data_IF_021256827245
#
_entry.id   IF_021256827245
#
_cell.length_a   1.000
_cell.length_b   1.000
_cell.length_c   1.000
_cell.angle_alpha   90.00
_cell.angle_beta   90.00
_cell.angle_gamma   90.00
#
_symmetry.space_group_name_H-M   'P 1'
#
loop_
_entity.id
_entity.type
_entity.pdbx_description
1 polymer ?
#
# COMPACT_ATOMS: atom_id res chain seq x y z
N UNK A 1 44.91 -51.05 23.33
CA UNK A 1 44.69 -49.53 23.74
C UNK A 1 43.78 -49.31 22.69
N UNK A 2 42.64 -49.07 23.59
CA UNK A 2 41.03 -48.85 23.22
C UNK A 2 41.12 -47.41 22.46
N UNK A 3 40.65 -47.13 20.87
CA UNK A 3 40.32 -45.72 20.64
C UNK A 3 39.47 -45.13 21.45
N UNK A 4 39.05 -43.91 21.69
CA UNK A 4 38.27 -43.30 22.07
C UNK A 4 37.36 -42.86 21.00
N UNK A 5 36.10 -43.71 21.31
CA UNK A 5 34.70 -42.91 20.33
C UNK A 5 34.36 -42.15 20.83
N UNK A 6 35.23 -40.91 19.59
CA UNK A 6 34.20 -39.47 19.60
C UNK A 6 33.08 -39.71 19.51
N UNK A 7 32.26 -39.11 20.50
CA UNK A 7 30.69 -38.66 20.79
C UNK A 7 30.61 -37.54 19.88
N UNK A 8 30.10 -38.06 18.80
CA UNK A 8 29.73 -37.12 17.83
C UNK A 8 28.83 -36.24 18.32
N UNK A 9 29.00 -34.68 18.97
CA UNK A 9 27.77 -34.30 19.31
C UNK A 9 26.95 -34.06 18.20
N UNK A 10 25.65 -34.62 18.20
CA UNK A 10 24.57 -34.32 17.53
C UNK A 10 24.11 -32.65 17.83
N UNK A 11 24.40 -31.86 16.22
CA UNK A 11 23.90 -30.91 16.30
C UNK A 11 22.47 -30.81 16.42
N UNK A 12 21.75 -29.56 16.67
CA UNK A 12 20.37 -29.38 16.45
C UNK A 12 20.34 -28.17 15.65
N UNK A 13 21.14 -27.69 14.49
CA UNK A 13 21.14 -26.73 13.47
C UNK A 13 19.95 -26.79 13.19
N UNK A 14 19.76 -27.51 12.15
CA UNK A 14 18.92 -28.44 11.08
C UNK A 14 17.55 -27.46 11.59
N UNK A 15 16.76 -28.64 12.90
CA UNK A 15 16.07 -28.94 13.42
C UNK A 15 15.66 -27.51 14.29
N UNK A 16 16.67 -26.48 14.66
CA UNK A 16 16.03 -25.29 15.12
C UNK A 16 15.77 -24.37 14.11
N UNK A 17 16.11 -24.37 12.82
CA UNK A 17 16.05 -23.50 11.73
C UNK A 17 14.19 -23.70 10.98
N UNK A 18 14.08 -25.47 11.51
CA UNK A 18 12.41 -25.13 10.75
C UNK A 18 11.51 -24.64 11.32
N UNK A 19 10.38 -23.81 10.74
CA UNK A 19 9.66 -22.90 11.36
C UNK A 19 8.64 -23.60 11.98
N UNK A 20 8.57 -22.55 12.94
CA UNK A 20 7.34 -23.70 13.98
C UNK A 20 6.05 -23.51 13.94
N UNK A 21 5.33 -24.45 14.26
CA UNK A 21 3.98 -25.14 13.68
C UNK A 21 2.91 -24.60 14.54
N UNK A 22 2.27 -24.00 13.80
CA UNK A 22 0.88 -23.41 14.40
C UNK A 22 -0.25 -23.78 13.89
N UNK A 23 -1.12 -24.58 14.59
CA UNK A 23 -2.53 -25.01 14.03
C UNK A 23 -3.74 -24.02 13.03
N UNK A 24 -3.35 -22.75 13.73
CA UNK A 24 -4.40 -21.33 13.46
C UNK A 24 -3.90 -21.01 11.97
N UNK A 25 -2.03 -20.93 11.91
CA UNK A 25 -1.61 -20.59 10.94
C UNK A 25 -1.86 -20.99 9.65
N UNK A 26 -1.93 -20.45 8.58
CA UNK A 26 -2.51 -20.79 7.17
C UNK A 26 -1.13 -21.45 6.43
N UNK A 27 -0.63 -20.52 6.53
CA UNK A 27 0.86 -20.92 5.26
C UNK A 27 1.48 -22.18 5.43
N UNK A 28 1.23 -22.93 6.45
CA UNK A 28 1.92 -24.14 6.20
C UNK A 28 1.17 -25.39 6.86
N UNK A 29 0.68 -26.76 5.97
CA UNK A 29 0.20 -27.63 6.45
C UNK A 29 0.99 -28.32 7.59
N UNK A 30 0.26 -29.70 8.39
CA UNK A 30 1.26 -29.94 9.17
C UNK A 30 2.25 -31.31 8.72
N UNK A 31 1.46 -31.93 7.40
CA UNK A 31 2.26 -32.60 6.42
C UNK A 31 3.44 -31.85 6.11
N UNK A 32 3.67 -30.93 6.06
CA UNK A 32 4.73 -30.10 5.12
C UNK A 32 5.43 -29.74 6.12
N UNK A 33 5.25 -29.27 7.43
CA UNK A 33 5.84 -29.48 8.89
C UNK A 33 6.91 -30.41 9.55
N UNK A 34 5.90 -32.13 9.11
CA UNK A 34 6.51 -33.11 9.66
C UNK A 34 7.62 -33.78 8.55
N UNK A 35 7.29 -33.20 7.42
CA UNK A 35 8.32 -33.13 6.00
C UNK A 35 9.95 -32.48 6.50
N UNK A 36 9.94 -31.24 7.05
CA UNK A 36 10.77 -30.79 7.08
C UNK A 36 11.18 -30.97 8.17
N UNK A 37 10.57 -30.95 9.11
CA UNK A 37 11.49 -31.34 10.25
C UNK A 37 11.96 -32.99 10.55
N UNK A 38 11.25 -33.88 9.60
CA UNK A 38 11.86 -35.58 9.22
C UNK A 38 13.69 -34.80 8.51
N UNK A 39 13.08 -34.26 7.29
CA UNK A 39 14.69 -33.86 6.69
C UNK A 39 15.71 -33.27 7.58
N UNK A 40 15.24 -32.41 8.13
CA UNK A 40 16.04 -31.70 9.68
C UNK A 40 16.63 -32.99 10.70
N UNK A 41 15.82 -34.12 11.24
CA UNK A 41 16.57 -34.80 11.82
C UNK A 41 17.47 -36.07 10.96
N UNK A 42 17.26 -36.40 9.34
CA UNK A 42 18.14 -36.78 8.68
C UNK A 42 19.80 -35.66 8.52
N UNK A 43 19.39 -34.18 8.18
CA UNK A 43 20.77 -33.87 8.47
C UNK A 43 21.55 -33.42 9.63
N UNK A 44 20.83 -33.41 10.50
CA UNK A 44 21.48 -33.53 12.38
C UNK A 44 21.63 -34.81 12.78
N UNK A 45 21.25 -35.94 11.87
CA UNK A 45 21.74 -37.26 12.23
C UNK A 45 21.09 -37.97 13.78
N UNK A 46 19.81 -37.53 13.63
CA UNK A 46 19.06 -37.63 15.53
C UNK A 46 18.54 -39.12 14.75
N UNK A 47 18.80 -40.47 15.41
CA UNK A 47 18.36 -41.39 14.85
C UNK A 47 17.24 -42.10 15.96
N UNK A 48 17.16 -41.29 17.15
CA UNK A 48 16.05 -41.43 18.66
C UNK A 48 14.83 -41.50 18.51
N UNK A 49 14.48 -41.75 18.42
CA UNK A 49 12.65 -41.41 18.22
C UNK A 49 12.54 -40.53 19.52
N UNK A 50 12.41 -41.04 20.54
CA UNK A 50 11.99 -40.45 21.58
C UNK A 50 12.91 -39.30 21.89
N UNK A 51 13.94 -38.42 20.99
CA UNK A 51 14.27 -37.29 20.61
C UNK A 51 14.11 -36.78 19.77
N UNK A 52 13.39 -37.06 18.71
CA UNK A 52 12.65 -36.89 17.84
C UNK A 52 11.41 -36.20 18.07
N UNK A 53 10.40 -36.80 18.68
CA UNK A 53 9.25 -36.50 19.30
C UNK A 53 9.36 -35.35 20.81
N UNK A 54 10.78 -35.45 21.06
CA UNK A 54 10.77 -33.97 22.08
C UNK A 54 10.77 -32.90 21.13
N UNK A 55 11.76 -33.00 20.39
CA UNK A 55 11.96 -32.10 19.04
C UNK A 55 10.68 -31.35 18.59
N UNK A 56 10.20 -32.31 18.01
CA UNK A 56 8.67 -31.79 17.63
C UNK A 56 7.95 -30.99 17.96
N UNK A 57 7.99 -31.91 19.70
CA UNK A 57 7.47 -31.03 20.80
C UNK A 57 7.43 -29.62 21.22
N UNK A 58 8.93 -29.40 20.91
CA UNK A 58 9.65 -27.90 21.04
C UNK A 58 9.43 -26.70 19.69
N UNK A 59 9.35 -27.34 18.76
CA UNK A 59 9.16 -26.54 17.09
C UNK A 59 7.63 -27.04 16.69
N UNK A 60 6.28 -26.47 17.98
CA UNK A 60 5.36 -26.22 18.25
C UNK A 60 5.21 -25.38 19.20
N UNK A 61 4.15 -24.23 18.27
CA UNK A 61 3.90 -23.07 19.06
C UNK A 61 2.83 -23.38 20.50
N UNK A 62 3.15 -22.67 21.47
CA UNK A 62 2.15 -22.87 22.39
C UNK A 62 0.75 -23.05 22.52
N UNK A 63 0.29 -22.43 21.30
CA UNK A 63 -1.02 -22.35 21.28
C UNK A 63 -1.77 -23.76 20.90
N UNK A 64 -0.38 -24.14 19.81
CA UNK A 64 -1.23 -25.68 19.21
C UNK A 64 -0.88 -27.15 20.28
N UNK A 65 0.47 -26.22 21.23
CA UNK A 65 1.17 -27.54 22.24
C UNK A 65 -0.18 -27.77 22.86
N UNK A 66 -0.79 -26.96 23.38
CA UNK A 66 -1.85 -27.77 24.20
C UNK A 66 -2.47 -28.42 23.74
N UNK A 67 -2.78 -29.11 22.23
CA UNK A 67 -3.63 -29.63 21.67
C UNK A 67 -2.85 -30.47 21.32
N UNK A 68 -1.73 -31.34 21.88
CA UNK A 68 -1.13 -32.19 21.23
C UNK A 68 -1.51 -33.17 21.94
N UNK A 69 -1.54 -34.87 20.71
CA UNK A 69 -1.96 -35.80 21.63
C UNK A 69 -0.82 -36.78 22.76
N UNK A 70 -0.98 -36.83 23.52
CA UNK A 70 -0.31 -37.84 24.48
C UNK A 70 0.92 -38.82 23.84
N UNK A 71 1.84 -38.61 24.72
CA UNK A 71 3.17 -39.34 24.22
C UNK A 71 3.19 -40.51 24.61
N UNK A 72 2.94 -42.25 24.34
CA UNK A 72 3.17 -43.02 24.94
C UNK A 72 4.58 -43.75 25.05
N UNK A 73 5.16 -44.68 26.23
CA UNK A 73 6.59 -44.92 26.55
C UNK A 73 7.19 -45.40 25.49
N UNK A 74 6.69 -46.22 24.25
CA UNK A 74 7.49 -46.72 23.38
C UNK A 74 7.36 -46.76 21.90
N UNK A 75 6.54 -45.13 22.20
CA UNK A 75 6.22 -44.81 20.42
C UNK A 75 7.08 -44.13 19.72
N UNK A 76 7.31 -44.63 18.46
CA UNK A 76 7.43 -44.32 17.68
C UNK A 76 7.78 -43.31 17.27
N UNK A 77 8.71 -42.09 16.28
CA UNK A 77 8.11 -41.35 15.63
C UNK A 77 7.15 -41.20 14.63
N UNK A 78 7.34 -42.43 13.60
CA UNK A 78 6.06 -42.33 12.94
C UNK A 78 5.10 -42.80 13.31
N UNK A 79 4.53 -43.69 14.20
CA UNK A 79 3.33 -43.93 14.78
C UNK A 79 2.59 -42.16 15.96
N UNK A 80 3.48 -41.28 16.17
CA UNK A 80 3.99 -40.11 16.83
C UNK A 80 2.86 -39.03 15.68
N UNK A 81 3.51 -39.04 14.90
CA UNK A 81 3.34 -38.43 13.39
C UNK A 81 2.02 -38.89 13.08
N UNK A 82 1.81 -39.66 12.60
CA UNK A 82 0.38 -39.85 12.20
C UNK A 82 -1.00 -39.73 13.31
N UNK A 83 -0.42 -40.12 14.88
CA UNK A 83 -1.41 -39.06 15.57
C UNK A 83 -1.60 -37.74 15.39
N UNK A 84 -0.35 -37.10 15.07
CA UNK A 84 -0.04 -35.67 15.04
C UNK A 84 -1.30 -35.05 13.63
N UNK A 85 -0.99 -36.15 12.70
CA UNK A 85 -1.93 -35.73 11.26
C UNK A 85 -3.14 -36.06 11.55
N UNK A 86 -3.67 -37.19 12.44
CA UNK A 86 -5.18 -37.34 12.75
C UNK A 86 -5.86 -35.93 13.65
N UNK A 87 -4.78 -35.55 14.31
CA UNK A 87 -5.11 -34.58 15.21
C UNK A 87 -5.56 -33.13 14.63
N UNK A 88 -4.45 -32.92 13.48
CA UNK A 88 -4.69 -31.79 12.65
C UNK A 88 -4.90 -31.91 11.32
N UNK A 89 -5.98 -32.23 10.56
CA UNK A 89 -6.16 -32.92 9.22
C UNK A 89 -5.96 -31.66 8.69
N UNK A 90 -4.95 -31.92 7.20
CA UNK A 90 -5.30 -30.74 6.14
C UNK A 90 -6.08 -30.10 5.73
N UNK A 91 -7.12 -31.17 5.82
CA UNK A 91 -8.35 -30.69 5.43
C UNK A 91 -8.97 -29.41 6.02
N UNK A 92 -9.31 -28.78 7.62
CA UNK A 92 -9.14 -28.24 8.13
C UNK A 92 -8.33 -27.20 7.87
N UNK A 93 -7.16 -27.00 7.61
CA UNK A 93 -6.28 -25.91 7.28
C UNK A 93 -6.39 -25.43 5.72
N UNK A 94 -7.20 -26.37 4.99
CA UNK A 94 -7.67 -26.10 3.51
C UNK A 94 -8.73 -24.95 3.87
N UNK A 95 -9.81 -25.69 4.38
CA UNK A 95 -10.96 -24.72 4.63
C UNK A 95 -10.87 -23.37 5.20
N UNK A 96 -9.82 -23.69 6.15
CA UNK A 96 -9.54 -22.54 6.68
C UNK A 96 -8.90 -21.30 6.07
N UNK A 97 -7.94 -21.82 5.42
CA UNK A 97 -7.26 -20.77 3.96
C UNK A 97 -8.06 -20.54 2.93
N UNK A 98 -8.80 -21.51 2.47
CA UNK A 98 -9.81 -21.20 1.70
C UNK A 98 -11.58 -19.82 1.98
N UNK A 99 -11.71 -20.29 3.43
CA UNK A 99 -12.28 -19.41 3.96
C UNK A 99 -11.50 -17.36 3.78
N UNK A 100 -10.55 -18.14 4.38
CA UNK A 100 -10.14 -16.88 4.65
C UNK A 100 -9.39 -15.78 2.78
N UNK A 101 -9.09 -16.86 2.25
CA UNK A 101 -9.10 -16.17 0.79
C UNK A 101 -10.11 -15.44 0.21
N UNK A 102 -11.35 -16.23 0.69
CA UNK A 102 -12.65 -15.26 0.21
C UNK A 102 -13.18 -14.58 0.90
N UNK A 103 -12.74 -13.94 2.37
CA UNK A 103 -12.66 -12.82 2.74
C UNK A 103 -12.12 -11.96 3.12
N UNK A 104 -11.12 -12.49 2.55
CA UNK A 104 -9.98 -11.47 2.49
C UNK A 104 -10.41 -9.97 1.52
N UNK A 105 -9.17 -8.77 2.56
CA UNK A 105 -10.11 -7.84 2.14
C UNK A 105 -8.42 -6.99 2.22
N UNK A 106 -8.56 -5.82 0.86
CA UNK A 106 -7.34 -5.00 0.68
C UNK A 106 -7.24 -3.95 1.18
N UNK A 107 -6.39 -3.55 2.24
CA UNK A 107 -6.30 -2.75 2.88
C UNK A 107 -5.36 -1.60 1.75
N UNK A 108 -6.14 -0.86 1.37
CA UNK A 108 -5.11 -0.15 0.68
C UNK A 108 -4.18 0.96 1.35
N UNK A 109 -4.14 1.01 2.69
CA UNK A 109 -3.04 1.74 3.57
C UNK A 109 -1.92 1.38 3.30
N UNK A 110 -1.96 -0.20 3.40
CA UNK A 110 -0.70 -0.84 3.41
C UNK A 110 -1.02 -1.56 2.24
N UNK A 111 -1.15 -1.21 0.98
CA UNK A 111 -1.76 -1.85 -0.09
C UNK A 111 -0.86 -3.28 -1.19
N UNK A 112 0.62 -3.00 -0.80
CA UNK A 112 1.28 -3.71 -0.71
C UNK A 112 1.58 -4.81 -0.02
N UNK A 113 1.44 -4.78 1.34
CA UNK A 113 1.79 -5.59 2.28
C UNK A 113 0.67 -6.45 2.20
N UNK A 114 -0.53 -5.93 2.09
CA UNK A 114 -1.73 -6.49 1.40
C UNK A 114 -2.24 -6.96 0.70
N UNK A 115 -1.64 -7.00 -0.61
CA UNK A 115 -1.73 -7.52 -1.80
C UNK A 115 -0.40 -8.98 -1.91
N UNK A 116 0.80 -8.56 -1.39
CA UNK A 116 1.63 -9.48 -0.98
C UNK A 116 1.09 -10.92 0.00
N UNK A 117 0.35 -10.23 1.16
CA UNK A 117 -0.93 -11.82 1.53
C UNK A 117 -1.91 -12.09 1.04
N UNK A 118 -2.43 -11.27 0.20
CA UNK A 118 -3.41 -12.34 -0.86
C UNK A 118 -2.77 -13.24 -1.78
N UNK A 119 -1.68 -12.69 -2.21
CA UNK A 119 -0.69 -13.14 -3.74
C UNK A 119 -0.84 -14.96 -2.51
N UNK A 120 0.26 -14.68 -1.31
CA UNK A 120 0.36 -15.90 -0.76
C UNK A 120 -0.99 -16.91 -0.11
N UNK A 121 -1.79 -16.25 -0.03
CA UNK A 121 -3.52 -17.02 0.03
C UNK A 121 -3.76 -17.87 -0.84
N UNK A 122 -3.56 -17.19 -2.41
CA UNK A 122 -4.09 -17.42 -3.42
C UNK A 122 -2.92 -18.48 -3.79
N UNK A 123 -1.65 -18.34 -3.18
CA UNK A 123 -1.01 -19.62 -3.74
C UNK A 123 -1.29 -20.96 -3.00
N UNK A 124 -1.69 -20.93 -1.62
CA UNK A 124 -2.11 -21.85 -0.35
C UNK A 124 -3.29 -22.30 -0.97
N UNK A 125 -4.37 -21.47 -1.76
CA UNK A 125 -5.50 -22.46 -1.79
C UNK A 125 -5.58 -22.52 -3.11
N UNK A 126 -5.33 -22.02 -3.81
CA UNK A 126 -5.29 -22.41 -5.45
C UNK A 126 -4.13 -23.40 -6.11
N UNK A 127 -3.60 -24.03 -5.24
CA UNK A 127 -2.13 -24.60 -5.64
C UNK A 127 -2.48 -25.95 -6.86
N UNK A 128 -3.47 -26.39 -6.30
CA UNK A 128 -4.15 -27.58 -7.16
C UNK A 128 -5.17 -27.17 -8.42
N UNK A 129 -5.26 -25.45 -8.60
CA UNK A 129 -6.31 -25.39 -10.04
C UNK A 129 -5.68 -25.29 -10.72
N UNK A 130 -6.04 -25.18 -11.87
CA UNK A 130 -5.53 -25.31 -13.41
C UNK A 130 -5.11 -23.68 -13.37
N UNK A 131 -4.07 -23.34 -14.01
CA UNK A 131 -3.91 -21.58 -14.37
C UNK A 131 -4.42 -20.92 -14.65
N UNK A 132 -5.33 -21.27 -15.51
CA UNK A 132 -6.57 -20.81 -16.17
C UNK A 132 -7.29 -20.01 -15.11
N UNK A 133 -7.83 -21.40 -13.94
CA UNK A 133 -8.97 -21.51 -12.92
C UNK A 133 -8.18 -20.24 -12.12
N UNK A 134 -7.09 -20.69 -11.51
CA UNK A 134 -6.51 -19.88 -10.49
C UNK A 134 -6.13 -18.46 -10.84
N UNK A 135 -5.90 -17.62 -12.66
CA UNK A 135 -6.30 -16.11 -12.97
C UNK A 135 -7.37 -16.26 -12.92
N UNK A 136 -8.41 -16.66 -13.43
CA UNK A 136 -9.73 -16.10 -13.15
C UNK A 136 -9.86 -16.09 -11.95
N UNK A 137 -9.86 -16.98 -10.77
CA UNK A 137 -10.18 -16.78 -9.60
C UNK A 137 -9.64 -15.59 -8.83
N UNK A 138 -8.35 -15.50 -8.75
CA UNK A 138 -7.64 -14.11 -8.83
C UNK A 138 -8.39 -12.89 -9.05
N UNK A 139 -8.24 -12.43 -10.02
CA UNK A 139 -9.05 -11.46 -11.07
C UNK A 139 -10.14 -11.19 -10.69
N UNK A 140 -11.74 -11.96 -10.42
CA UNK A 140 -12.72 -11.94 -10.32
C UNK A 140 -12.56 -11.18 -8.75
N UNK A 141 -11.82 -11.82 -7.80
CA UNK A 141 -11.44 -11.32 -6.30
C UNK A 141 -10.80 -9.77 -6.06
N UNK A 142 -10.08 -9.51 -7.11
CA UNK A 142 -9.18 -8.08 -7.37
C UNK A 142 -10.31 -7.02 -7.88
N UNK A 143 -10.97 -7.37 -8.78
CA UNK A 143 -12.03 -6.49 -9.83
C UNK A 143 -13.29 -6.66 -8.28
N UNK A 144 -13.57 -6.89 -7.81
CA UNK A 144 -14.37 -6.75 -6.61
C UNK A 144 -13.83 -5.75 -5.72
N UNK A 145 -12.85 -6.02 -5.70
CA UNK A 145 -12.26 -4.92 -4.59
C UNK A 145 -11.65 -3.61 -4.89
N UNK A 146 -11.68 -3.78 -6.32
CA UNK A 146 -11.09 -2.43 -6.71
C UNK A 146 -11.59 -1.81 -7.59
N UNK A 147 -13.07 -1.85 -7.47
CA UNK A 147 -14.11 -1.42 -8.28
C UNK A 147 -13.90 0.37 -7.79
N UNK A 148 -13.68 1.08 -7.08
CA UNK A 148 -13.49 2.52 -6.87
C UNK A 148 -12.21 2.57 -7.43
N UNK A 149 -11.15 2.04 -7.82
CA UNK A 149 -10.34 2.37 -8.24
C UNK A 149 -9.67 2.05 -10.25
N UNK A 150 -10.38 2.67 -10.86
CA UNK A 150 -10.28 2.51 -12.18
C UNK A 150 -9.07 2.18 -12.56
N UNK A 151 -8.41 2.60 -12.98
CA UNK A 151 -6.68 1.86 -13.20
C UNK A 151 -6.82 0.97 -12.92
N UNK A 152 -6.51 0.61 -12.07
CA UNK A 152 -6.35 -0.40 -11.27
C UNK A 152 -7.65 -1.64 -11.92
N UNK A 153 -8.62 -1.37 -11.59
CA UNK A 153 -10.04 -2.44 -12.47
C UNK A 153 -9.15 -2.58 -13.46
N UNK A 154 -9.02 -1.61 -14.43
CA UNK A 154 -9.21 -1.77 -16.08
C UNK A 154 -8.29 -2.52 -16.39
N UNK A 155 -6.80 -2.43 -15.35
CA UNK A 155 -5.85 -3.35 -15.27
C UNK A 155 -5.83 -4.85 -15.39
N UNK A 156 -6.62 -5.11 -13.86
CA UNK A 156 -6.72 -6.60 -13.60
C UNK A 156 -7.99 -7.06 -14.61
N UNK A 157 -8.85 -6.31 -15.02
CA UNK A 157 -9.50 -7.03 -16.28
C UNK A 157 -9.27 -7.50 -17.34
N UNK A 158 -7.97 -6.52 -18.17
CA UNK A 158 -7.69 -6.60 -19.02
C UNK A 158 -6.70 -7.36 -19.00
N UNK A 159 -5.43 -7.69 -18.12
CA UNK A 159 -4.47 -8.85 -17.89
C UNK A 159 -5.26 -10.71 -19.01
N UNK A 160 -4.11 -10.43 -19.47
CA UNK A 160 -3.87 -12.22 -19.94
C UNK A 160 -2.51 -12.66 -19.40
N UNK A 161 -1.74 -12.04 -18.67
CA UNK A 161 -0.45 -13.28 -18.45
C UNK A 161 -0.10 -13.49 -17.31
N UNK A 162 1.31 -13.67 -16.89
CA UNK A 162 1.07 -14.48 -15.90
C UNK A 162 0.50 -13.90 -14.02
N UNK A 163 0.09 -14.86 -13.36
CA UNK A 163 -0.42 -14.32 -12.38
C UNK A 163 0.81 -13.46 -11.39
N UNK A 164 2.11 -13.76 -11.61
CA UNK A 164 2.90 -13.59 -10.49
C UNK A 164 3.06 -12.32 -10.85
N UNK A 165 3.25 -12.26 -12.03
CA UNK A 165 3.24 -10.65 -12.94
C UNK A 165 2.43 -9.50 -12.47
N UNK A 166 1.12 -9.98 -12.33
CA UNK A 166 -0.39 -9.37 -12.37
C UNK A 166 0.33 -8.34 -10.84
N UNK A 167 0.22 -8.77 -9.68
CA UNK A 167 0.55 -8.53 -8.41
C UNK A 167 1.52 -7.71 -8.38
N UNK A 168 2.87 -7.95 -8.60
CA UNK A 168 4.22 -6.74 -8.85
C UNK A 168 3.93 -5.79 -9.94
N UNK A 169 3.16 -5.42 -11.01
CA UNK A 169 2.60 -4.85 -11.81
C UNK A 169 1.07 -3.63 -11.25
N UNK A 170 0.45 -4.19 -10.30
CA UNK A 170 -0.60 -3.87 -9.33
C UNK A 170 -0.09 -2.66 -8.39
N UNK A 171 1.08 -3.35 -7.91
CA UNK A 171 1.80 -2.91 -6.97
C UNK A 171 2.36 -1.29 -7.54
N UNK A 172 2.86 -1.69 -8.51
CA UNK A 172 4.08 -0.45 -9.23
C UNK A 172 2.90 0.55 -9.71
N UNK A 173 1.16 0.24 -10.51
CA UNK A 173 0.83 1.00 -10.75
C UNK A 173 0.03 1.76 -9.81
N UNK A 174 -0.13 1.24 -8.24
CA UNK A 174 -0.72 2.18 -7.81
C UNK A 174 0.00 3.06 -6.79
N UNK A 175 1.40 2.37 -6.56
CA UNK A 175 2.39 3.91 -6.39
C UNK A 175 2.43 5.12 -7.52
N UNK A 176 2.61 4.69 -8.60
CA UNK A 176 2.40 5.74 -9.50
C UNK A 176 1.32 6.51 -9.63
N UNK A 177 0.38 5.80 -9.11
CA UNK A 177 -0.99 6.72 -9.39
C UNK A 177 -0.92 7.71 -7.82
N UNK A 178 -0.58 6.80 -7.02
CA UNK A 178 -0.13 7.81 -5.25
C UNK A 178 0.79 9.08 -5.56
N UNK A 179 2.04 8.93 -6.17
CA UNK A 179 2.33 9.82 -6.96
C UNK A 179 2.16 11.21 -7.74
N UNK A 180 1.30 10.54 -8.72
CA UNK A 180 0.92 11.25 -9.45
C UNK A 180 -0.53 12.33 -8.76
N UNK A 181 -1.65 11.69 -7.69
CA UNK A 181 -2.23 12.30 -6.88
C UNK A 181 -1.47 13.36 -6.16
N UNK A 182 -0.26 13.02 -5.92
CA UNK A 182 0.28 13.89 -4.36
C UNK A 182 0.89 15.45 -5.45
N UNK A 183 1.53 14.99 -6.50
CA UNK A 183 1.99 16.02 -7.60
C UNK A 183 1.10 16.81 -8.03
N UNK A 184 -0.34 16.22 -8.69
CA UNK A 184 -1.27 16.76 -9.04
C UNK A 184 -2.15 18.04 -7.60
N UNK A 185 -1.51 17.21 -6.34
CA UNK A 185 -2.52 18.42 -5.54
C UNK A 185 -1.50 19.28 -5.11
N UNK A 186 0.32 18.59 -5.26
CA UNK A 186 1.52 19.95 -4.76
C UNK A 186 1.20 21.25 -6.26
N UNK A 187 0.89 20.48 -7.23
CA UNK A 187 0.80 21.80 -8.34
C UNK A 187 -0.99 22.81 -7.82
N UNK A 188 -1.62 21.76 -7.51
CA UNK A 188 -3.11 23.20 -6.72
C UNK A 188 -2.53 23.90 -6.03
N UNK A 189 -1.71 23.38 -5.10
CA UNK A 189 -1.04 24.43 -3.73
C UNK A 189 -0.46 26.16 -4.29
N UNK A 190 0.93 25.52 -5.55
CA UNK A 190 1.53 26.52 -6.20
C UNK A 190 0.80 27.61 -6.89
N UNK A 191 -0.28 27.42 -7.61
CA UNK A 191 -1.33 28.01 -8.03
C UNK A 191 -2.09 29.34 -6.99
N UNK A 192 -2.36 29.18 -5.74
CA UNK A 192 -2.53 30.08 -4.83
C UNK A 192 -1.28 31.36 -4.39
N UNK A 193 -0.07 30.57 -4.24
CA UNK A 193 0.69 31.61 -3.75
C UNK A 193 1.54 32.25 -4.80
N UNK A 194 1.09 31.86 -6.26
CA UNK A 194 1.58 32.77 -6.98
C UNK A 194 0.71 34.03 -7.03
N UNK A 195 -0.40 34.55 -6.54
CA UNK A 195 -1.64 35.30 -6.88
C UNK A 195 -1.59 36.51 -5.58
N UNK A 196 -0.75 35.63 -4.42
CA UNK A 196 -0.73 36.83 -3.43
C UNK A 196 0.85 37.54 -3.41
N UNK A 197 1.39 37.41 -4.47
CA UNK A 197 3.04 38.44 -4.60
C UNK A 197 2.80 39.35 -5.53
N UNK A 198 1.67 39.57 -5.92
CA UNK A 198 1.00 40.53 -6.90
C UNK A 198 0.31 41.48 -6.27
N UNK A 199 -0.35 41.21 -5.14
CA UNK A 199 -0.88 42.21 -4.71
C UNK A 199 -0.21 42.84 -3.91
N UNK A 200 1.01 42.97 -3.06
CA UNK A 200 1.87 43.74 -2.48
C UNK A 200 2.61 45.38 -3.44
N UNK A 201 2.42 44.89 -4.57
CA UNK A 201 3.21 45.90 -5.30
C UNK A 201 2.62 47.18 -5.81
N UNK A 202 3.24 48.58 -5.18
CA UNK A 202 1.82 50.00 -5.33
C UNK A 202 2.90 50.64 -6.54
N UNK A 203 2.09 50.92 -7.34
CA UNK A 203 2.41 51.49 -8.59
C UNK A 203 2.97 53.04 -8.14
N UNK A 204 3.92 53.33 -8.03
CA UNK A 204 4.59 54.51 -7.79
C UNK A 204 3.33 56.20 -8.78
N UNK A 205 3.30 55.51 -10.09
CA UNK A 205 2.60 56.38 -11.12
C UNK A 205 1.21 56.76 -10.46
N UNK A 206 0.37 55.55 -10.40
CA UNK A 206 -0.90 55.75 -9.70
C UNK A 206 -1.66 55.37 -8.66
N UNK A 207 -0.72 54.62 -7.73
CA UNK A 207 -0.91 54.69 -6.31
C UNK A 207 -1.95 53.03 -6.21
N UNK A 208 -2.18 52.44 -7.35
CA UNK A 208 -3.05 51.26 -7.29
C UNK A 208 -2.36 49.89 -7.45
N UNK A 209 -2.80 48.83 -6.66
CA UNK A 209 -1.62 47.60 -6.13
C UNK A 209 -2.27 46.84 -7.73
N UNK A 210 -0.85 45.80 -7.27
CA UNK A 210 -0.85 45.21 -8.55
C UNK A 210 -0.17 45.02 -10.16
N UNK A 211 0.76 46.19 -9.89
CA UNK A 211 2.02 46.90 -10.92
C UNK A 211 2.79 47.53 -10.47
N UNK A 212 3.83 47.49 -11.52
CA UNK A 212 4.63 48.85 -11.30
C UNK A 212 4.56 50.01 -12.12
N UNK A 213 5.35 51.08 -11.77
CA UNK A 213 5.33 52.45 -12.89
C UNK A 213 5.25 51.88 -14.26
N UNK A 214 6.59 51.17 -14.67
CA UNK A 214 6.57 50.91 -15.91
C UNK A 214 5.32 49.93 -16.75
N UNK A 215 4.50 49.50 -16.04
CA UNK A 215 3.41 48.70 -16.36
C UNK A 215 2.22 49.54 -16.56
N UNK A 216 2.53 51.00 -15.53
CA UNK A 216 0.79 51.39 -15.61
C UNK A 216 0.24 52.41 -16.83
N UNK A 217 -1.00 51.77 -17.48
CA UNK A 217 -1.75 52.15 -18.29
C UNK A 217 -1.70 53.35 -18.25
N UNK A 218 -2.09 54.32 -16.79
CA UNK A 218 -2.73 55.86 -17.39
C UNK A 218 -1.22 56.30 -17.40
N UNK A 219 -0.21 55.66 -16.98
CA UNK A 219 1.74 56.44 -17.13
C UNK A 219 1.49 56.24 -19.18
N UNK A 220 1.00 55.38 -19.60
CA UNK A 220 1.69 55.01 -21.06
C UNK A 220 0.67 55.62 -22.08
N UNK A 221 -0.88 56.57 -21.44
CA UNK A 221 -1.84 57.07 -22.04
C UNK A 221 -1.27 58.84 -21.51
N UNK A 222 -0.55 59.00 -20.62
CA UNK A 222 -0.11 59.92 -20.68
C UNK A 222 -0.54 61.19 -19.42
N UNK A 223 -1.76 60.14 -18.64
CA UNK A 223 -2.16 60.87 -17.73
C UNK A 223 -1.04 61.32 -16.25
N UNK A 224 -1.18 62.72 -15.79
CA UNK A 224 -0.21 62.95 -14.75
C UNK A 224 -0.01 61.83 -13.80
N UNK A 225 0.95 61.66 -12.91
CA UNK A 225 1.15 61.49 -11.66
C UNK A 225 0.24 61.64 -10.23
N UNK A 226 -0.34 60.72 -9.78
CA UNK A 226 -1.26 60.95 -8.89
C UNK A 226 -1.86 59.85 -8.06
N UNK A 227 -2.74 59.78 -6.98
CA UNK A 227 -3.42 58.90 -5.99
C UNK A 227 -4.92 58.41 -6.84
N UNK A 228 -4.89 57.24 -7.53
CA UNK A 228 -5.87 57.14 -8.37
C UNK A 228 -6.61 56.06 -7.58
N UNK A 229 -6.43 55.88 -6.42
CA UNK A 229 -7.36 54.80 -5.24
C UNK A 229 -8.68 55.46 -4.88
N UNK A 230 -8.41 56.77 -4.85
CA UNK A 230 -9.74 57.30 -4.36
C UNK A 230 -10.66 58.11 -5.88
N UNK A 231 -12.05 57.57 -4.64
CA UNK A 231 -12.58 58.21 -5.96
C UNK A 231 -13.19 59.39 -5.57
N UNK A 232 -13.50 60.32 -6.38
CA UNK A 232 -13.27 61.80 -6.75
C UNK A 232 -14.67 62.38 -5.68
N UNK A 233 -14.25 62.87 -4.83
CA UNK A 233 -15.51 63.29 -3.47
C UNK A 233 -16.43 64.23 -4.69
N UNK A 234 -17.02 63.97 -4.80
CA UNK A 234 -18.02 65.27 -5.87
C UNK A 234 -18.24 66.40 -4.65
N UNK A 235 -17.77 67.37 -5.30
CA UNK A 235 -17.63 68.56 -4.31
C UNK A 235 -18.96 69.51 -4.73
N UNK A 236 -19.95 69.09 -4.24
CA UNK A 236 -21.39 70.16 -4.26
C UNK A 236 -20.97 71.68 -5.09
N UNK A 237 -20.97 71.77 -5.83
CA UNK A 237 -21.01 73.42 -6.06
C UNK A 237 -22.61 74.13 -6.54
N UNK A 238 -23.37 74.39 -5.19
CA UNK A 238 -24.58 75.13 -5.58
C UNK A 238 -24.84 75.77 -6.76
N UNK A 239 -25.78 75.73 -7.53
CA UNK A 239 -26.22 76.33 -8.77
C UNK A 239 -26.87 77.77 -8.11
N UNK A 240 -26.34 78.74 -8.99
CA UNK A 240 -27.09 79.81 -9.02
C UNK A 240 -27.77 80.21 -10.50
N UNK A 241 -28.55 80.72 -10.81
CA UNK A 241 -29.61 80.62 -11.63
C UNK A 241 -29.67 82.55 -12.69
N UNK A 242 -28.79 81.74 -13.77
CA UNK A 242 -29.50 82.81 -15.40
C UNK A 242 -29.16 82.26 -16.55
N UNK A 243 -30.07 82.41 -16.97
CA UNK A 243 -29.61 81.80 -18.64
C UNK A 243 -29.19 82.72 -19.28
N UNK A 244 -27.88 81.96 -20.43
CA UNK A 244 -28.47 82.45 -22.12
C UNK A 244 -26.88 81.38 -22.36
N UNK A 245 -27.09 80.79 -23.81
CA UNK A 245 -25.97 80.14 -24.12
C UNK A 245 -25.31 81.46 -24.68
N UNK A 246 -23.88 81.73 -24.71
CA UNK A 246 -22.75 82.27 -25.02
C UNK A 246 -21.55 81.53 -25.91
N UNK A 247 -21.81 81.93 -27.34
CA UNK A 247 -20.76 81.53 -28.48
C UNK A 247 -19.84 82.45 -28.12
N UNK A 248 -18.51 82.05 -27.93
CA UNK A 248 -17.53 82.72 -29.20
C UNK A 248 -16.20 82.33 -29.27
N UNK A 249 -15.31 81.26 -29.88
CA UNK A 249 -14.49 81.66 -30.55
C UNK A 249 -13.16 82.41 -30.36
N UNK A 250 -11.93 82.15 -30.87
CA UNK A 250 -11.17 83.09 -31.76
C UNK A 250 -9.44 83.27 -30.30
N UNK A 251 -9.04 82.36 -30.72
CA UNK A 251 -7.25 82.74 -31.30
C UNK A 251 -5.82 83.06 -30.45
N UNK A 252 -4.92 82.91 -30.89
CA UNK A 252 -3.41 83.39 -31.35
C UNK A 252 -2.49 83.40 -29.40
N UNK A 253 -1.76 82.56 -29.69
CA UNK A 253 -0.64 82.57 -30.71
C UNK A 253 0.08 81.07 -30.40
#
# INVERSE_FOLDING_TARGET
>A
MAQPTMAQRQSYDFCLSVTLFNHRDQTQRVEQFLESLNEAFELDGITQDRVKINVLRQRVEQVTRRLLPPVALAETFQSYSTKIRNAFPSSYSDTLASDKYYKFKIDMKSFEESLLQFEHLAEIVLANYPEADKLNSIKDRLKCQLASYKDLYEYVRDFDGNPVTLFRDLIHRYDDEKIRRQTANAGKFSRYTSFSRFKSIKCYHCQILGHTSDQCKRKKQGAPPGDYSRRPIKTEVEGDATGRPISNEVHLN
#
